data_IF_336969509607
#
_entry.id   IF_336969509607
#
_cell.length_a   1.000
_cell.length_b   1.000
_cell.length_c   1.000
_cell.angle_alpha   90.00
_cell.angle_beta   90.00
_cell.angle_gamma   90.00
#
_symmetry.space_group_name_H-M   'P 1'
#
loop_
_entity.id
_entity.type
_entity.pdbx_description
1 polymer ?
#
# COMPACT_ATOMS: atom_id res chain seq x y z
N UNK A 1 -18.01 -8.93 -15.35
CA UNK A 1 -17.40 -10.22 -14.07
C UNK A 1 -18.26 -10.24 -13.24
N UNK A 2 -18.90 -11.59 -12.39
CA UNK A 2 -19.04 -11.62 -11.72
C UNK A 2 -17.87 -11.58 -9.98
N UNK A 3 -19.26 -11.44 -8.86
CA UNK A 3 -18.16 -11.34 -7.93
C UNK A 3 -17.19 -12.73 -7.75
N UNK A 4 -17.59 -14.12 -8.24
CA UNK A 4 -17.18 -14.97 -7.79
C UNK A 4 -16.21 -15.27 -9.29
N UNK A 5 -16.75 -14.50 -10.48
CA UNK A 5 -15.29 -14.56 -11.01
C UNK A 5 -14.07 -13.45 -10.91
N UNK A 6 -14.27 -12.78 -10.88
CA UNK A 6 -13.00 -12.24 -9.70
C UNK A 6 -12.55 -12.77 -8.73
N UNK A 7 -12.93 -13.27 -7.29
CA UNK A 7 -12.37 -14.22 -6.40
C UNK A 7 -11.42 -15.17 -7.17
N UNK A 8 -12.08 -15.90 -8.23
CA UNK A 8 -11.44 -17.30 -8.56
C UNK A 8 -10.10 -16.62 -9.71
N UNK A 9 -10.11 -15.60 -9.69
CA UNK A 9 -9.28 -15.15 -10.44
C UNK A 9 -8.06 -14.77 -9.67
N UNK A 10 -8.29 -13.83 -8.55
CA UNK A 10 -7.86 -13.66 -7.48
C UNK A 10 -6.78 -14.55 -7.08
N UNK A 11 -7.49 -15.77 -6.47
CA UNK A 11 -6.86 -16.95 -6.02
C UNK A 11 -5.61 -17.72 -6.68
N UNK A 12 -6.19 -17.55 -8.46
CA UNK A 12 -5.09 -18.02 -9.63
C UNK A 12 -3.66 -17.34 -9.47
N UNK A 13 -4.01 -15.91 -9.36
CA UNK A 13 -3.06 -15.26 -9.55
C UNK A 13 -2.32 -15.50 -8.47
N UNK A 14 -2.52 -15.37 -6.80
CA UNK A 14 -2.26 -15.29 -5.54
C UNK A 14 -1.21 -16.95 -5.77
N UNK A 15 -2.11 -18.26 -5.95
CA UNK A 15 -1.28 -19.48 -5.73
C UNK A 15 0.09 -19.03 -6.89
N UNK A 16 0.42 -18.55 -7.51
CA UNK A 16 1.85 -18.29 -8.76
C UNK A 16 2.51 -17.94 -7.22
N UNK A 17 2.43 -17.20 -6.40
CA UNK A 17 2.85 -16.86 -5.19
C UNK A 17 3.40 -17.70 -4.02
N UNK A 18 2.38 -18.40 -4.38
CA UNK A 18 2.01 -19.55 -2.88
C UNK A 18 1.14 -19.02 -1.67
N UNK A 19 0.06 -18.07 -2.32
CA UNK A 19 -0.24 -17.59 -0.97
C UNK A 19 -1.67 -18.02 -1.47
N UNK A 20 -2.68 -18.27 -0.35
CA UNK A 20 -4.21 -19.02 -0.40
C UNK A 20 -4.80 -17.81 0.01
N UNK A 21 -6.40 -17.59 -0.52
CA UNK A 21 -6.88 -16.43 0.19
C UNK A 21 -7.70 -17.84 0.79
N UNK A 22 -8.26 -17.13 2.99
CA UNK A 22 -8.46 -17.56 3.67
C UNK A 22 -7.54 -19.08 3.94
N UNK A 23 -6.57 -19.09 3.74
CA UNK A 23 -5.58 -20.92 4.06
C UNK A 23 -4.94 -20.44 5.29
N UNK A 24 -3.61 -21.26 5.88
CA UNK A 24 -3.51 -21.84 7.21
C UNK A 24 -2.53 -21.27 7.49
N UNK A 25 -1.23 -20.65 6.30
CA UNK A 25 -0.22 -20.23 6.39
C UNK A 25 -0.21 -18.72 6.91
N UNK A 26 0.71 -18.38 7.90
CA UNK A 26 0.79 -17.20 8.36
C UNK A 26 0.61 -15.77 7.13
N UNK A 27 1.76 -16.50 5.91
CA UNK A 27 1.45 -15.36 4.73
C UNK A 27 0.28 -15.07 3.94
N UNK A 28 -0.76 -16.53 4.39
CA UNK A 28 -1.71 -16.45 3.50
C UNK A 28 -2.93 -15.18 3.79
N UNK A 29 -3.79 -14.39 2.79
CA UNK A 29 -4.95 -13.55 2.68
C UNK A 29 -6.05 -14.07 3.53
N UNK A 30 -6.30 -13.65 4.67
CA UNK A 30 -7.96 -13.51 5.02
C UNK A 30 -8.28 -12.52 4.75
N UNK A 31 -10.13 -12.88 3.71
CA UNK A 31 -10.96 -11.79 3.23
C UNK A 31 -11.87 -11.80 4.20
N UNK A 32 -12.43 -10.48 4.43
CA UNK A 32 -13.45 -10.09 5.53
C UNK A 32 -14.28 -9.70 5.24
N UNK A 33 -14.03 -8.65 3.61
CA UNK A 33 -15.16 -8.42 2.82
C UNK A 33 -15.00 -8.63 1.22
N UNK A 34 -15.89 -9.20 0.80
CA UNK A 34 -15.35 -9.64 -0.78
C UNK A 34 -15.18 -8.51 -1.81
N UNK A 35 -16.10 -7.31 -1.45
CA UNK A 35 -15.62 -6.05 -2.01
C UNK A 35 -14.41 -5.65 -2.35
N UNK A 36 -13.10 -6.24 -1.67
CA UNK A 36 -11.43 -6.69 -1.86
C UNK A 36 -11.74 -6.39 -3.37
N UNK A 37 -12.12 -7.40 -3.67
CA UNK A 37 -11.53 -8.28 -5.26
C UNK A 37 -11.96 -7.31 -5.82
N UNK A 38 -13.17 -6.48 -6.19
CA UNK A 38 -13.77 -5.53 -6.62
C UNK A 38 -12.66 -4.02 -6.92
N UNK A 39 -12.13 -3.79 -5.73
CA UNK A 39 -11.29 -2.74 -5.24
C UNK A 39 -10.08 -3.06 -6.03
N UNK A 40 -9.54 -4.43 -5.85
CA UNK A 40 -8.21 -4.94 -6.12
C UNK A 40 -8.00 -4.52 -7.98
N UNK A 41 -9.55 -5.24 -8.23
CA UNK A 41 -8.76 -5.14 -9.64
C UNK A 41 -9.18 -4.04 -10.48
N UNK A 42 -9.81 -2.66 -10.18
CA UNK A 42 -10.13 -1.78 -10.61
C UNK A 42 -8.72 -0.78 -9.95
N UNK A 43 -8.26 -0.83 -8.70
CA UNK A 43 -6.82 -0.03 -8.05
C UNK A 43 -5.36 -0.64 -8.13
N UNK A 44 -5.45 -1.77 -8.30
CA UNK A 44 -4.01 -2.41 -8.01
C UNK A 44 -3.98 -2.56 -6.76
N UNK A 45 -2.13 -2.36 -6.61
CA UNK A 45 -1.99 -2.10 -5.01
C UNK A 45 -2.38 -1.20 -4.02
N UNK A 46 -2.88 -0.16 -4.82
CA UNK A 46 -3.73 0.93 -3.80
C UNK A 46 -4.63 0.69 -3.22
N UNK A 47 -5.76 -0.29 -4.11
CA UNK A 47 -7.19 -1.41 -3.78
C UNK A 47 -6.57 -2.23 -2.42
N UNK A 48 -5.19 -2.68 -2.66
CA UNK A 48 -5.17 -3.78 -1.51
C UNK A 48 -5.06 -3.18 -0.53
N UNK A 49 -3.80 -1.97 -0.56
CA UNK A 49 -3.53 -0.98 0.74
C UNK A 49 -4.43 -0.47 1.53
N UNK A 50 -5.67 -0.09 0.78
CA UNK A 50 -7.17 0.41 1.32
C UNK A 50 -7.84 -0.13 1.64
N UNK A 51 -7.89 -1.58 1.10
CA UNK A 51 -8.57 -2.41 1.53
C UNK A 51 -8.36 -3.41 3.08
N UNK A 52 -6.95 -3.01 2.90
CA UNK A 52 -5.87 -3.79 4.46
C UNK A 52 -6.48 -2.35 5.54
N UNK A 53 -6.00 -1.40 5.17
CA UNK A 53 -6.86 -0.04 5.96
C UNK A 53 -8.49 0.06 6.53
N UNK A 54 -9.06 -0.38 5.98
CA UNK A 54 -10.45 -0.60 5.96
C UNK A 54 -10.98 -1.91 6.97
N UNK A 55 -10.12 -2.90 7.19
CA UNK A 55 -9.47 -4.00 7.46
C UNK A 55 -10.81 -5.24 6.62
N UNK A 56 -11.13 -5.15 5.26
CA UNK A 56 -11.50 -5.84 4.68
C UNK A 56 -10.22 -7.15 4.43
N UNK A 57 -9.44 -7.44 4.46
CA UNK A 57 -8.51 -8.61 4.87
C UNK A 57 -7.41 -8.06 6.05
N UNK A 58 -6.69 -9.36 5.98
CA UNK A 58 -5.60 -9.32 7.34
C UNK A 58 -4.96 -10.38 6.81
N UNK A 59 -3.48 -10.29 7.29
CA UNK A 59 -2.46 -11.66 7.44
C UNK A 59 -1.61 -11.60 8.21
N UNK A 60 -1.35 -12.78 9.16
CA UNK A 60 -0.32 -12.90 10.20
C UNK A 60 0.97 -12.73 9.88
N UNK A 61 1.15 -12.47 8.80
CA UNK A 61 2.92 -12.32 8.26
C UNK A 61 2.61 -11.58 7.10
N UNK A 62 2.15 -9.97 7.66
CA UNK A 62 2.11 -9.28 6.64
C UNK A 62 3.48 -8.77 5.54
N UNK A 63 4.60 -8.78 6.21
CA UNK A 63 5.75 -8.56 6.02
C UNK A 63 6.36 -9.44 4.86
N UNK A 64 5.94 -11.09 5.34
CA UNK A 64 6.27 -12.00 3.73
C UNK A 64 5.40 -12.28 3.08
N UNK A 65 3.67 -11.66 3.17
CA UNK A 65 2.79 -11.71 2.44
C UNK A 65 3.04 -11.14 1.12
N UNK A 66 3.87 -9.75 1.73
CA UNK A 66 4.46 -8.56 0.89
C UNK A 66 5.62 -8.59 -0.40
N UNK A 67 6.33 -9.34 0.59
CA UNK A 67 7.26 -9.66 0.10
C UNK A 67 7.54 -11.26 -1.13
N UNK A 68 6.34 -11.74 -1.02
CA UNK A 68 6.01 -13.02 -1.93
C UNK A 68 4.81 -12.48 -2.92
N UNK A 69 3.99 -11.30 -3.28
CA UNK A 69 3.15 -10.54 -3.76
C UNK A 69 4.33 -9.99 -4.76
N UNK A 70 5.52 -9.28 -4.43
CA UNK A 70 6.35 -8.50 -4.92
C UNK A 70 7.54 -9.02 -5.97
N UNK A 71 8.24 -10.37 -5.05
CA UNK A 71 8.86 -10.86 -5.88
C UNK A 71 8.05 -11.93 -6.63
N UNK A 72 7.18 -12.34 -6.53
CA UNK A 72 6.12 -13.21 -7.94
C UNK A 72 6.01 -11.67 -9.09
N UNK A 73 5.40 -10.28 -8.76
CA UNK A 73 5.55 -9.29 -10.06
C UNK A 73 3.91 -9.32 -10.41
N UNK A 74 3.34 -9.65 -9.21
CA UNK A 74 1.75 -9.58 -8.86
C UNK A 74 1.21 -8.27 -9.07
N UNK A 75 2.29 -7.28 -8.71
CA UNK A 75 2.11 -5.46 -9.21
C UNK A 75 2.04 -5.28 -10.64
N UNK A 76 2.83 -6.07 -11.68
CA UNK A 76 2.69 -5.50 -12.44
C UNK A 76 1.77 -6.44 -13.64
N UNK A 77 0.89 -7.51 -13.31
CA UNK A 77 0.14 -8.35 -14.15
C UNK A 77 -1.47 -7.59 -13.81
N UNK A 78 -1.53 -6.55 -12.46
CA UNK A 78 -3.06 -6.13 -11.91
C UNK A 78 -2.62 -4.80 -12.82
N UNK A 79 -1.97 -4.17 -14.13
CA UNK A 79 -1.73 -2.93 -14.38
C UNK A 79 -3.11 -3.22 -15.94
N UNK A 80 -4.04 -2.50 -15.33
CA UNK A 80 -4.98 -2.57 -15.66
C UNK A 80 -5.15 -1.60 -16.87
N UNK A 81 -6.08 -1.59 -18.00
CA UNK A 81 -6.49 -0.42 -19.13
C UNK A 81 -6.28 0.84 -18.26
N UNK A 82 -7.09 0.69 -17.25
CA UNK A 82 -6.95 2.41 -16.06
C UNK A 82 -6.18 2.53 -16.01
N UNK A 83 -4.72 2.28 -15.56
CA UNK A 83 -3.26 2.32 -15.74
C UNK A 83 -2.65 3.17 -17.13
N UNK A 84 -3.34 2.61 -18.07
CA UNK A 84 -2.92 3.47 -19.56
C UNK A 84 -3.76 4.67 -19.47
N UNK A 85 -5.10 4.47 -18.80
CA UNK A 85 -5.86 5.66 -18.85
C UNK A 85 -5.69 6.94 -17.68
N UNK A 86 -4.96 6.57 -16.81
CA UNK A 86 -4.76 7.12 -15.30
C UNK A 86 -3.19 7.84 -16.22
N UNK A 87 -2.41 7.03 -16.92
CA UNK A 87 -1.18 7.62 -17.59
C UNK A 87 -1.50 8.55 -18.56
N UNK A 88 -2.42 8.53 -19.38
CA UNK A 88 -2.95 9.44 -20.19
C UNK A 88 -3.70 10.98 -19.69
N UNK A 89 -3.97 10.06 -18.57
CA UNK A 89 -4.79 11.52 -17.84
C UNK A 89 -4.29 12.34 -17.01
N UNK A 90 -3.07 11.75 -16.69
CA UNK A 90 -1.71 12.40 -16.11
C UNK A 90 -0.99 13.41 -16.90
N UNK A 91 -0.67 12.80 -18.26
CA UNK A 91 -0.27 13.62 -18.82
C UNK A 91 -0.90 15.06 -19.46
N UNK A 92 -2.22 14.69 -19.69
CA UNK A 92 -3.01 16.14 -19.97
C UNK A 92 -3.51 16.85 -18.78
N UNK A 93 -3.34 16.14 -17.10
CA UNK A 93 -4.04 17.20 -16.46
C UNK A 93 -2.05 17.07 -15.26
N UNK A 94 -1.34 18.11 -15.22
CA UNK A 94 -0.49 17.98 -14.67
C UNK A 94 -1.22 18.49 -12.69
N UNK A 95 -0.91 17.59 -12.18
CA UNK A 95 -1.41 17.54 -11.00
C UNK A 95 -0.83 18.51 -10.01
N UNK A 96 0.70 18.59 -10.11
CA UNK A 96 1.65 19.61 -9.45
C UNK A 96 1.47 21.25 -9.72
N UNK A 97 0.61 21.52 -11.03
CA UNK A 97 0.19 22.91 -10.79
C UNK A 97 -0.87 23.69 -10.06
N UNK A 98 -0.27 24.80 -9.49
CA UNK A 98 -1.17 26.09 -8.82
C UNK A 98 -1.69 25.21 -7.12
N UNK A 99 -2.75 25.46 -6.99
CA UNK A 99 -3.41 25.27 -5.65
C UNK A 99 -3.40 23.76 -5.37
N UNK A 100 -3.29 22.47 -6.65
CA UNK A 100 -3.16 21.04 -6.29
C UNK A 100 -1.78 20.58 -5.90
N UNK A 101 -0.65 21.56 -6.25
CA UNK A 101 0.84 21.37 -5.11
C UNK A 101 0.64 21.30 -4.46
N UNK A 102 -0.50 22.33 -3.38
CA UNK A 102 -0.57 21.97 -1.88
C UNK A 102 -1.33 21.07 -1.34
N UNK A 103 -2.11 19.91 -2.05
CA UNK A 103 -3.06 18.87 -1.44
C UNK A 103 -2.20 18.02 -0.82
N UNK A 104 -0.98 17.93 -1.16
CA UNK A 104 0.22 16.82 -0.72
C UNK A 104 0.51 17.45 0.76
N UNK A 105 1.04 18.84 0.32
CA UNK A 105 1.16 19.61 1.80
C UNK A 105 0.17 19.63 3.20
N UNK A 106 -1.30 19.60 2.66
CA UNK A 106 -2.09 19.14 3.41
C UNK A 106 -2.38 17.94 4.30
N UNK A 107 -1.96 17.05 2.88
CA UNK A 107 -2.64 15.62 3.24
C UNK A 107 -1.24 14.65 4.44
N UNK A 108 -0.04 15.57 4.42
CA UNK A 108 1.16 14.85 4.73
C UNK A 108 1.81 15.98 5.88
N UNK A 109 1.82 17.01 5.74
CA UNK A 109 2.53 17.91 6.80
C UNK A 109 1.29 19.07 7.42
N UNK A 110 0.44 18.99 6.90
CA UNK A 110 -1.06 19.69 7.57
C UNK A 110 -1.82 19.03 8.92
N UNK A 111 -0.99 17.37 8.89
CA UNK A 111 -1.16 16.72 10.44
C UNK A 111 -1.23 17.06 11.91
N UNK A 112 -0.32 18.39 11.81
CA UNK A 112 -0.46 18.71 13.03
C UNK A 112 1.06 18.36 13.77
N UNK A 113 1.82 19.03 14.83
CA UNK A 113 3.40 18.89 15.40
C UNK A 113 2.73 17.79 16.21
N UNK A 114 1.92 17.21 17.03
CA UNK A 114 1.61 16.48 18.07
C UNK A 114 1.78 14.93 16.93
N UNK A 115 1.07 14.91 15.29
CA UNK A 115 1.96 13.40 15.16
C UNK A 115 3.56 13.44 14.92
N UNK A 116 3.93 14.71 14.66
CA UNK A 116 5.20 15.09 14.20
C UNK A 116 5.95 14.11 15.58
N UNK A 117 6.15 14.79 16.58
CA UNK A 117 6.14 14.52 17.97
C UNK A 117 6.29 13.65 18.97
N UNK A 118 5.06 12.77 18.56
CA UNK A 118 4.95 11.00 18.26
C UNK A 118 6.02 10.27 17.69
N UNK A 119 6.39 10.88 16.35
CA UNK A 119 7.28 9.89 15.71
C UNK A 119 8.21 9.97 15.02
N UNK A 120 8.55 11.03 15.32
CA UNK A 120 10.34 12.10 15.17
C UNK A 120 10.69 12.63 16.73
N UNK A 121 12.20 12.76 16.88
CA UNK A 121 13.11 12.55 18.03
C UNK A 121 12.42 14.16 18.94
N UNK A 122 13.07 14.40 19.99
CA UNK A 122 13.01 15.92 20.43
C UNK A 122 13.50 17.30 19.18
N UNK A 123 14.54 16.20 18.50
CA UNK A 123 14.60 17.55 17.26
C UNK A 123 14.17 17.47 16.28
N UNK A 124 13.21 16.83 16.07
CA UNK A 124 11.78 16.67 15.11
C UNK A 124 12.70 16.83 13.38
N UNK A 125 13.74 16.07 13.67
CA UNK A 125 14.40 15.58 12.24
C UNK A 125 13.67 14.65 11.56
N UNK A 126 13.08 15.09 10.21
CA UNK A 126 13.07 13.54 9.63
C UNK A 126 14.10 13.38 8.37
N UNK A 127 15.13 12.66 9.16
CA UNK A 127 16.28 11.90 7.98
C UNK A 127 16.80 10.65 9.26
N UNK A 128 17.03 9.97 8.44
CA UNK A 128 18.13 8.95 9.20
C UNK A 128 19.06 9.72 10.65
N UNK A 129 18.89 8.56 11.21
CA UNK A 129 20.16 9.20 12.35
C UNK A 129 21.28 8.32 11.72
N UNK A 130 22.44 8.93 12.19
CA UNK A 130 24.02 8.51 12.13
C UNK A 130 24.18 7.32 13.67
N UNK A 131 24.18 6.08 13.35
CA UNK A 131 24.43 5.69 14.42
C UNK A 131 25.84 4.61 15.06
N UNK A 132 26.66 5.32 13.88
CA UNK A 132 27.74 4.87 14.47
C UNK A 132 28.19 5.13 15.81
N UNK A 133 28.06 5.87 16.65
CA UNK A 133 28.28 6.14 17.78
C UNK A 133 27.08 6.66 18.23
N UNK A 134 25.94 6.24 18.44
CA UNK A 134 24.75 6.85 19.52
C UNK A 134 24.00 5.46 19.75
N UNK A 135 23.77 5.27 20.91
CA UNK A 135 22.74 4.50 21.63
C UNK A 135 21.26 4.65 21.39
N UNK A 136 21.18 5.84 21.48
CA UNK A 136 19.64 6.30 21.19
C UNK A 136 19.39 7.31 20.03
N UNK A 137 18.20 7.68 19.60
CA UNK A 137 17.56 8.62 18.69
C UNK A 137 18.46 10.16 18.80
N UNK A 138 18.35 10.29 20.17
CA UNK A 138 18.30 11.79 20.06
C UNK A 138 19.84 12.17 19.79
N UNK A 139 21.27 11.16 19.88
CA UNK A 139 22.11 11.53 19.72
C UNK A 139 22.69 10.79 18.44
N UNK A 140 21.72 10.15 17.60
CA UNK A 140 21.93 9.81 16.12
C UNK A 140 21.31 11.00 15.19
N UNK A 141 20.44 11.64 15.71
CA UNK A 141 20.48 12.88 14.70
C UNK A 141 20.79 13.88 15.37
#
# INVERSE_FOLDING_TARGET
>A
MSQDDLKNRASELLEHAGIHIDGAAPIDLRVHDERLYTRVFAHGSLGLGEGYMDGWWDSDDLPGLCTRLLTAGLDQELKTLDTLLAHLKARFINLQRGERAFEIGKAHYDLGNDLFHAMLGKRMVYSCGYWAKADNLDDAQ
#
